data_IF_168579755795
#
_entry.id   IF_168579755795
#
_cell.length_a   1.000
_cell.length_b   1.000
_cell.length_c   1.000
_cell.angle_alpha   90.00
_cell.angle_beta   90.00
_cell.angle_gamma   90.00
#
_symmetry.space_group_name_H-M   'P 1'
#
loop_
_entity.id
_entity.type
_entity.pdbx_description
1 polymer ?
#
# COMPACT_ATOMS: atom_id res chain seq x y z
N UNK A 1 13.04 -21.69 -26.56
CA UNK A 1 11.89 -22.17 -26.02
C UNK A 1 11.38 -21.19 -25.81
N UNK A 2 9.89 -21.05 -25.87
CA UNK A 2 9.46 -19.93 -25.55
C UNK A 2 8.81 -20.69 -24.26
N UNK A 3 9.61 -19.97 -22.86
CA UNK A 3 9.24 -20.04 -21.65
C UNK A 3 7.29 -19.80 -21.54
N UNK A 4 6.95 -20.63 -20.36
CA UNK A 4 5.23 -20.69 -20.09
C UNK A 4 5.21 -19.16 -19.58
N UNK A 5 4.07 -18.46 -20.11
CA UNK A 5 3.94 -17.52 -19.13
C UNK A 5 3.58 -17.24 -17.95
N UNK A 6 4.38 -16.10 -17.25
CA UNK A 6 4.13 -15.87 -15.70
C UNK A 6 2.72 -15.65 -15.32
N UNK A 7 2.08 -16.75 -14.52
CA UNK A 7 0.86 -16.22 -13.67
C UNK A 7 0.94 -15.29 -12.85
N UNK A 8 0.25 -14.02 -12.86
CA UNK A 8 0.07 -13.08 -12.13
C UNK A 8 -1.54 -12.88 -11.26
N UNK A 9 -1.91 -13.14 -10.25
CA UNK A 9 -2.98 -12.78 -9.67
C UNK A 9 -2.92 -11.75 -8.97
N UNK A 10 -4.00 -10.83 -9.32
CA UNK A 10 -4.67 -9.42 -8.55
C UNK A 10 -5.84 -9.92 -8.14
N UNK A 11 -5.38 -9.83 -6.67
CA UNK A 11 -6.64 -9.69 -5.53
C UNK A 11 -7.66 -8.72 -5.46
N UNK A 12 -9.02 -9.14 -5.39
CA UNK A 12 -9.93 -8.34 -5.46
C UNK A 12 -9.88 -6.90 -4.34
N UNK A 13 -8.84 -7.09 -3.10
CA UNK A 13 -8.99 -6.26 -2.33
C UNK A 13 -7.83 -5.14 -2.61
N UNK A 14 -6.35 -5.60 -3.43
CA UNK A 14 -6.05 -4.95 -4.33
C UNK A 14 -6.18 -4.27 -5.29
N UNK A 15 -7.49 -4.51 -5.73
CA UNK A 15 -7.67 -3.89 -7.51
C UNK A 15 -8.07 -2.57 -7.35
N UNK A 16 -9.00 -2.54 -5.89
CA UNK A 16 -9.59 -0.97 -6.10
C UNK A 16 -8.37 0.12 -6.49
N UNK A 17 -7.32 -0.10 -5.51
CA UNK A 17 -6.07 0.80 -5.81
C UNK A 17 -5.62 0.79 -7.29
N UNK A 18 -5.60 0.30 -7.94
CA UNK A 18 -4.77 -0.22 -9.17
C UNK A 18 -5.81 0.56 -10.65
N UNK A 19 -6.99 0.82 -10.20
CA UNK A 19 -8.25 1.51 -10.74
C UNK A 19 -8.71 2.90 -10.20
N UNK A 20 -8.02 3.57 -9.16
CA UNK A 20 -8.16 4.06 -8.62
C UNK A 20 -9.38 4.80 -7.79
N UNK A 21 -10.01 3.40 -7.42
CA UNK A 21 -10.98 3.88 -6.19
C UNK A 21 -11.00 3.48 -4.51
N UNK A 22 -9.52 3.43 -4.90
CA UNK A 22 -8.79 3.78 -3.14
C UNK A 22 -7.88 4.55 -2.94
N UNK A 23 -8.30 5.48 -1.83
CA UNK A 23 -8.29 6.97 -2.32
C UNK A 23 -7.01 6.60 -0.79
N UNK A 24 -7.11 5.87 0.07
CA UNK A 24 -6.03 5.90 1.38
C UNK A 24 -4.81 4.68 0.78
N UNK A 25 -4.55 4.05 0.48
CA UNK A 25 -3.80 3.20 0.11
C UNK A 25 -3.46 2.40 -1.08
N UNK A 26 -2.83 3.04 -2.03
CA UNK A 26 -2.77 2.19 -3.86
C UNK A 26 -1.11 2.24 -4.12
N UNK A 27 -0.20 3.47 -3.25
CA UNK A 27 0.79 2.58 -3.36
C UNK A 27 1.94 1.02 -3.09
N UNK A 28 1.62 0.91 -1.81
CA UNK A 28 1.66 -0.44 -1.52
C UNK A 28 0.97 -1.68 -2.21
N UNK A 29 -0.25 -1.17 -2.48
CA UNK A 29 -0.39 -2.69 -3.11
C UNK A 29 0.17 -2.59 -4.85
N UNK A 30 0.28 -1.72 -5.32
CA UNK A 30 1.10 -1.13 -6.74
C UNK A 30 2.72 -1.83 -6.21
N UNK A 31 3.62 -1.62 -5.69
CA UNK A 31 4.42 -1.53 -5.18
C UNK A 31 4.97 -3.37 -4.68
N UNK A 32 3.91 -3.65 -4.28
CA UNK A 32 3.44 -5.12 -4.30
C UNK A 32 3.64 -5.99 -5.57
N UNK A 33 2.63 -5.82 -6.17
CA UNK A 33 2.25 -6.02 -7.83
C UNK A 33 4.01 -5.76 -8.43
N UNK A 34 4.35 -5.01 -8.92
CA UNK A 34 5.67 -4.92 -9.23
C UNK A 34 6.32 -6.07 -8.57
N UNK A 35 6.86 -5.87 -7.43
CA UNK A 35 8.12 -6.86 -6.95
C UNK A 35 7.57 -8.24 -7.54
N UNK A 36 6.23 -8.93 -7.36
CA UNK A 36 5.46 -9.94 -7.73
C UNK A 36 5.92 -10.40 -9.46
N UNK A 37 5.96 -9.06 -10.06
CA UNK A 37 6.03 -9.21 -11.77
C UNK A 37 7.57 -8.96 -12.49
N UNK A 38 7.90 -8.18 -11.53
CA UNK A 38 9.77 -8.08 -12.05
C UNK A 38 9.98 -7.94 -10.75
N UNK A 39 10.79 -9.08 -9.99
CA UNK A 39 11.24 -8.80 -8.76
C UNK A 39 12.95 -8.32 -9.08
N UNK A 40 13.44 -8.74 -9.68
CA UNK A 40 14.88 -8.15 -10.25
C UNK A 40 14.79 -6.94 -10.63
N UNK A 41 14.37 -6.36 -11.38
CA UNK A 41 14.57 -4.92 -11.52
C UNK A 41 13.85 -4.06 -10.26
N UNK A 42 13.50 -4.46 -9.28
CA UNK A 42 12.68 -3.89 -8.11
C UNK A 42 13.73 -4.12 -6.96
N UNK A 43 14.50 -5.17 -6.99
CA UNK A 43 15.41 -5.33 -6.47
C UNK A 43 16.98 -4.25 -6.41
N UNK A 44 17.41 -4.20 -7.79
CA UNK A 44 18.05 -3.34 -8.61
C UNK A 44 18.41 -2.27 -7.82
N UNK A 45 16.97 -1.26 -8.33
CA UNK A 45 16.83 0.32 -8.12
C UNK A 45 16.69 0.38 -6.61
N UNK A 46 16.22 -0.87 -5.96
CA UNK A 46 16.18 -0.17 -4.20
C UNK A 46 18.04 -0.88 -3.73
N UNK A 47 18.97 -1.61 -4.61
CA UNK A 47 20.15 -1.78 -4.13
C UNK A 47 21.01 -0.45 -4.99
N UNK A 48 20.52 -0.01 -5.84
CA UNK A 48 21.25 1.17 -6.37
C UNK A 48 21.17 2.25 -5.50
N UNK A 49 19.69 2.60 -4.66
CA UNK A 49 19.29 3.62 -4.31
C UNK A 49 20.22 3.69 -2.96
N UNK A 50 20.40 2.15 -2.01
CA UNK A 50 21.10 2.07 -1.10
C UNK A 50 22.76 2.47 -1.46
N UNK A 51 23.47 1.49 -2.55
CA UNK A 51 24.57 2.32 -2.61
C UNK A 51 24.58 3.70 -2.81
N UNK A 52 23.77 4.20 -3.73
CA UNK A 52 23.65 5.84 -3.61
C UNK A 52 24.14 6.46 -1.92
N UNK A 53 23.02 5.79 -1.09
CA UNK A 53 23.25 6.26 0.34
C UNK A 53 24.07 5.83 0.90
N UNK A 54 24.82 5.37 0.56
CA UNK A 54 26.24 4.75 1.01
C UNK A 54 27.32 5.62 0.82
N UNK A 55 27.29 5.99 -0.77
CA UNK A 55 28.16 6.83 -0.86
C UNK A 55 28.16 8.04 -0.72
N UNK A 56 27.08 8.83 -0.18
CA UNK A 56 26.88 10.09 0.44
C UNK A 56 27.35 9.70 1.76
N UNK A 57 26.80 8.85 3.00
CA UNK A 57 27.45 8.78 4.05
C UNK A 57 28.69 8.94 4.00
N UNK A 58 29.59 8.07 3.01
CA UNK A 58 31.28 8.33 3.05
C UNK A 58 31.64 9.82 2.71
N UNK A 59 31.27 10.58 1.76
CA UNK A 59 31.59 11.93 1.65
C UNK A 59 31.30 12.66 2.98
N UNK A 60 30.37 12.09 3.80
CA UNK A 60 30.17 13.11 4.73
C UNK A 60 31.09 12.94 5.71
N UNK A 61 31.77 11.82 6.06
CA UNK A 61 32.78 11.15 6.77
C UNK A 61 34.10 11.64 6.53
N UNK A 62 34.56 11.87 4.85
CA UNK A 62 35.47 12.26 4.20
C UNK A 62 35.45 13.76 4.64
N UNK A 63 34.95 14.77 4.37
CA UNK A 63 34.44 16.31 5.23
C UNK A 63 34.43 16.46 6.16
N UNK A 64 34.35 15.62 6.98
CA UNK A 64 34.52 15.81 8.32
C UNK A 64 36.09 15.11 8.73
N UNK A 65 36.70 14.55 8.17
CA UNK A 65 38.33 14.70 8.26
C UNK A 65 38.53 15.47 7.83
N UNK A 66 38.30 16.48 7.02
CA UNK A 66 38.91 17.37 6.19
C UNK A 66 38.66 18.47 7.23
N UNK A 67 37.70 18.31 7.98
CA UNK A 67 37.51 19.91 9.31
C UNK A 67 38.35 19.06 10.12
N UNK A 68 38.79 17.99 10.80
CA UNK A 68 39.61 17.51 11.66
C UNK A 68 41.10 17.69 11.29
N UNK A 69 41.36 17.65 9.77
CA UNK A 69 42.73 17.95 9.65
C UNK A 69 42.73 19.98 9.21
N UNK A 70 41.70 20.57 8.71
CA UNK A 70 42.10 22.06 9.12
C UNK A 70 41.97 22.33 10.71
N UNK A 71 41.36 21.55 11.71
CA UNK A 71 42.02 21.97 13.03
C UNK A 71 43.09 22.22 13.67
N UNK A 72 43.71 21.08 12.65
CA UNK A 72 45.03 20.54 13.34
C UNK A 72 46.09 21.39 12.48
N UNK A 73 45.51 22.08 11.32
CA UNK A 73 46.51 22.80 10.62
C UNK A 73 46.46 24.51 11.43
N UNK A 74 45.62 24.90 11.85
CA UNK A 74 44.95 25.95 12.40
C UNK A 74 45.94 25.92 14.08
N UNK A 75 45.97 24.62 14.70
CA UNK A 75 46.96 24.42 15.81
C UNK A 75 47.77 24.59 15.69
N UNK A 76 48.51 24.26 14.07
CA UNK A 76 49.90 24.35 13.84
C UNK A 76 50.49 25.56 13.41
N UNK A 77 49.33 26.38 13.26
CA UNK A 77 50.06 27.85 12.73
C UNK A 77 49.81 27.92 11.41
N UNK A 78 49.34 26.66 10.66
CA UNK A 78 49.77 26.90 8.90
C UNK A 78 48.77 27.43 8.10
N UNK A 79 47.39 28.09 8.76
CA UNK A 79 46.36 28.68 8.59
C UNK A 79 45.69 29.51 9.70
N UNK A 80 45.55 30.69 8.90
CA UNK A 80 44.61 31.59 9.78
C UNK A 80 43.24 31.36 10.04
N UNK A 81 42.78 32.19 11.44
CA UNK A 81 41.53 31.70 12.20
C UNK A 81 40.43 31.86 11.05
N UNK A 82 40.67 32.90 9.96
CA UNK A 82 39.74 33.55 8.53
C UNK A 82 40.05 32.37 7.93
N UNK A 83 41.00 31.98 7.24
CA UNK A 83 41.06 30.87 6.40
C UNK A 83 40.16 29.38 7.13
N UNK A 84 40.69 29.43 8.17
CA UNK A 84 39.92 28.03 9.06
C UNK A 84 38.58 28.45 8.79
N UNK A 85 37.95 29.62 9.23
CA UNK A 85 36.34 29.86 9.44
C UNK A 85 35.68 29.74 7.74
N UNK A 86 36.27 30.23 6.92
CA UNK A 86 35.48 29.90 5.60
C UNK A 86 35.62 28.82 5.33
N UNK A 87 36.56 27.78 5.25
CA UNK A 87 37.05 26.05 4.99
C UNK A 87 35.86 25.81 5.38
N UNK A 88 35.79 25.84 7.40
CA UNK A 88 34.43 24.99 7.69
C UNK A 88 32.89 25.62 7.40
N UNK A 89 33.00 26.64 7.01
CA UNK A 89 31.37 26.82 6.57
C UNK A 89 31.11 26.21 5.40
N UNK A 90 32.18 26.19 4.61
CA UNK A 90 32.18 25.52 3.13
C UNK A 90 31.18 24.18 3.43
N UNK A 91 32.74 23.45 4.20
CA UNK A 91 32.30 21.49 4.45
C UNK A 91 30.78 21.97 5.32
N UNK A 92 30.63 22.20 6.50
CA UNK A 92 29.05 22.30 7.31
C UNK A 92 28.00 22.63 6.41
N UNK A 93 28.07 23.59 5.22
CA UNK A 93 26.93 23.54 4.29
C UNK A 93 26.79 22.98 3.50
N UNK A 94 27.83 22.23 2.80
CA UNK A 94 27.65 20.68 2.12
C UNK A 94 27.94 19.60 2.49
N UNK A 95 27.88 19.37 4.04
CA UNK A 95 27.67 18.20 4.70
C UNK A 95 26.21 18.40 5.26
N UNK A 96 25.23 19.66 5.25
CA UNK A 96 24.11 19.95 5.63
C UNK A 96 22.81 19.52 4.59
N UNK A 97 23.59 20.02 3.24
CA UNK A 97 23.40 19.52 1.90
C UNK A 97 22.98 18.52 1.74
N UNK A 98 24.19 17.61 1.92
CA UNK A 98 23.98 16.16 1.44
C UNK A 98 23.06 15.33 2.46
N UNK A 99 23.17 15.55 4.19
CA UNK A 99 22.74 15.31 5.00
C UNK A 99 20.92 15.17 4.73
N UNK A 100 20.30 16.32 4.05
CA UNK A 100 19.66 16.64 3.71
C UNK A 100 18.92 15.76 2.54
N UNK A 101 19.68 15.48 1.32
CA UNK A 101 19.73 14.60 0.62
C UNK A 101 19.47 13.05 1.18
N UNK A 102 20.02 12.71 1.99
CA UNK A 102 20.18 11.91 2.33
C UNK A 102 19.13 11.35 3.03
N UNK A 103 18.85 12.08 4.01
CA UNK A 103 17.81 11.70 4.92
C UNK A 103 16.30 11.72 3.61
N UNK A 104 16.08 12.36 2.82
CA UNK A 104 14.68 12.40 2.02
C UNK A 104 15.63 10.83 1.31
N UNK A 105 16.45 10.37 0.56
CA UNK A 105 16.34 8.94 0.31
C UNK A 105 16.58 7.90 1.02
N UNK A 106 16.90 8.08 2.23
CA UNK A 106 16.44 6.89 3.36
C UNK A 106 15.38 6.97 3.65
N UNK A 107 14.57 7.65 3.64
CA UNK A 107 12.49 7.76 4.21
C UNK A 107 12.43 7.31 2.61
N UNK A 108 12.82 7.40 1.73
CA UNK A 108 12.09 6.40 0.30
C UNK A 108 12.70 5.00 0.13
N UNK A 109 13.71 4.77 0.71
CA UNK A 109 14.13 3.60 0.63
C UNK A 109 13.53 2.83 1.41
N UNK A 110 13.24 3.40 2.65
CA UNK A 110 12.79 2.90 3.92
C UNK A 110 10.89 2.59 3.49
N UNK A 111 9.92 3.10 2.86
CA UNK A 111 8.82 3.21 2.14
C UNK A 111 8.63 2.67 1.36
N UNK A 112 9.77 2.05 0.37
CA UNK A 112 9.29 1.08 -0.55
C UNK A 112 9.97 -0.48 -0.49
N UNK A 113 10.87 -0.23 0.48
CA UNK A 113 11.26 -1.85 1.16
C UNK A 113 10.80 -2.44 2.01
N UNK A 114 9.89 -3.43 1.28
CA UNK A 114 8.80 -3.95 2.43
C UNK A 114 9.22 -5.47 2.90
N UNK A 115 10.59 -5.40 2.52
CA UNK A 115 11.39 -6.38 3.89
C UNK A 115 11.84 -5.64 4.74
N UNK A 116 12.57 -4.37 4.69
CA UNK A 116 12.88 -3.62 5.66
C UNK A 116 11.80 -3.39 6.61
N UNK A 117 10.86 -3.01 6.16
CA UNK A 117 9.47 -2.96 6.81
C UNK A 117 9.34 -3.61 7.88
N UNK A 118 8.87 -5.15 7.13
CA UNK A 118 9.07 -6.13 8.38
C UNK A 118 10.06 -6.24 9.30
N UNK A 119 11.19 -5.89 8.71
CA UNK A 119 12.71 -6.00 9.83
C UNK A 119 12.50 -4.88 10.80
N UNK A 120 11.62 -3.90 10.42
CA UNK A 120 11.34 -2.44 11.44
C UNK A 120 10.35 -2.84 12.27
N UNK A 121 9.31 -3.36 11.82
CA UNK A 121 8.31 -4.16 13.03
C UNK A 121 9.14 -4.94 13.80
N UNK A 122 9.32 -6.19 13.51
CA UNK A 122 10.64 -7.14 14.35
C UNK A 122 11.52 -5.98 14.95
N UNK A 123 12.17 -4.93 14.88
CA UNK A 123 13.33 -4.54 15.62
C UNK A 123 12.59 -3.79 16.51
N UNK A 124 11.54 -3.40 16.78
CA UNK A 124 10.92 -3.28 17.98
C UNK A 124 10.88 -4.35 19.71
N UNK A 125 11.54 -5.41 19.08
CA UNK A 125 11.33 -6.35 20.12
C UNK A 125 10.63 -7.43 20.23
N UNK A 126 10.68 -8.66 21.34
CA UNK A 126 9.57 -9.70 20.42
C UNK A 126 8.05 -9.58 21.36
N UNK A 127 8.55 -8.60 22.67
CA UNK A 127 7.64 -8.52 23.73
C UNK A 127 6.39 -7.13 23.00
N UNK A 128 6.96 -6.80 22.61
CA UNK A 128 6.24 -5.74 21.78
C UNK A 128 5.23 -6.18 20.02
N UNK A 129 5.93 -7.38 19.79
CA UNK A 129 5.30 -8.09 18.68
C UNK A 129 4.42 -8.72 19.49
N UNK A 130 4.92 -9.40 20.57
CA UNK A 130 3.51 -10.42 20.52
C UNK A 130 2.55 -9.20 21.46
N UNK A 131 2.20 -7.84 22.00
CA UNK A 131 1.51 -7.34 22.30
C UNK A 131 0.72 -6.94 20.98
N UNK A 132 1.22 -6.74 20.15
CA UNK A 132 0.61 -6.69 18.55
C UNK A 132 0.03 -7.42 18.40
N UNK A 133 0.23 -8.60 18.23
CA UNK A 133 -0.40 -9.95 17.80
C UNK A 133 -1.12 -10.66 19.08
N UNK A 134 -1.50 -9.93 20.23
CA UNK A 134 -2.41 -10.55 21.22
C UNK A 134 -4.15 -10.13 20.78
N UNK A 135 -4.48 -11.54 21.04
CA UNK A 135 -5.69 -11.63 21.03
C UNK A 135 -6.32 -11.00 22.20
N UNK A 136 -5.68 -11.04 23.68
CA UNK A 136 -6.59 -10.47 24.76
C UNK A 136 -6.69 -9.11 24.76
N UNK A 137 -5.57 -8.01 23.97
CA UNK A 137 -5.53 -6.89 24.47
C UNK A 137 -6.59 -6.03 23.53
N UNK A 138 -7.59 -5.27 23.70
CA UNK A 138 -8.35 -4.19 23.22
C UNK A 138 -7.22 -3.45 22.16
N UNK A 139 -7.79 -3.12 20.88
CA UNK A 139 -7.37 -2.34 19.66
C UNK A 139 -6.67 -1.49 20.34
N UNK A 140 -7.64 -0.48 20.80
CA UNK A 140 -7.03 0.85 21.65
C UNK A 140 -6.13 1.00 22.76
N UNK A 141 -6.05 0.23 23.38
CA UNK A 141 -4.74 -0.59 24.38
C UNK A 141 -3.74 -0.71 23.51
N UNK A 142 -3.63 -1.63 22.69
CA UNK A 142 -2.50 -1.53 21.74
C UNK A 142 -1.94 -0.45 21.29
N UNK A 143 -3.05 0.37 21.00
CA UNK A 143 -2.33 1.53 20.39
C UNK A 143 -1.41 2.43 20.73
N UNK A 144 -2.46 2.48 22.23
CA UNK A 144 -1.65 3.33 23.43
C UNK A 144 -0.71 2.88 23.40
N UNK A 145 -0.46 1.94 23.80
CA UNK A 145 1.10 0.90 24.31
C UNK A 145 1.88 0.61 23.67
N UNK A 146 2.09 1.17 22.48
CA UNK A 146 2.48 0.79 21.18
C UNK A 146 3.01 2.51 21.09
N UNK A 147 2.46 3.28 21.06
CA UNK A 147 2.55 4.74 21.06
C UNK A 147 3.58 4.98 22.46
N UNK A 148 3.42 4.77 23.30
CA UNK A 148 4.35 4.90 24.32
C UNK A 148 5.77 3.65 24.62
N UNK A 149 5.61 3.09 23.86
CA UNK A 149 6.72 2.31 23.63
C UNK A 149 7.89 2.81 22.33
N UNK A 150 7.01 3.41 21.55
CA UNK A 150 7.90 4.05 20.59
C UNK A 150 8.47 5.33 21.26
N UNK A 151 7.51 5.93 22.25
CA UNK A 151 7.79 7.24 22.12
C UNK A 151 9.19 7.54 23.21
N UNK A 152 9.11 6.22 23.85
CA UNK A 152 10.36 6.20 24.78
C UNK A 152 11.36 5.48 24.52
N UNK A 153 11.54 5.18 22.89
CA UNK A 153 12.49 4.67 21.84
C UNK A 153 13.39 5.32 21.78
N UNK A 154 13.72 7.03 21.89
CA UNK A 154 14.50 7.97 21.86
C UNK A 154 14.76 7.94 19.74
N UNK A 155 13.86 7.42 19.04
CA UNK A 155 13.85 7.55 17.88
C UNK A 155 14.38 8.62 17.41
N UNK A 156 14.88 9.28 15.81
CA UNK A 156 15.01 10.44 15.25
C UNK A 156 13.23 10.33 14.61
N UNK A 157 12.91 11.55 14.34
CA UNK A 157 11.33 11.73 14.03
C UNK A 157 10.86 10.88 12.94
N UNK A 158 11.54 10.89 11.68
CA UNK A 158 11.17 10.63 10.44
C UNK A 158 11.10 9.06 10.82
N UNK A 159 12.09 8.41 11.47
CA UNK A 159 11.91 6.69 11.89
C UNK A 159 11.03 6.19 12.62
N UNK A 160 10.23 7.26 14.00
CA UNK A 160 9.48 7.43 15.14
C UNK A 160 7.97 7.31 13.71
N UNK A 161 7.91 8.40 12.89
CA UNK A 161 6.98 8.60 12.30
C UNK A 161 6.52 7.39 11.58
N UNK A 162 7.29 6.52 10.75
CA UNK A 162 7.51 5.26 10.10
C UNK A 162 7.26 4.30 10.84
N UNK A 163 7.34 3.88 11.63
CA UNK A 163 7.36 3.24 12.57
C UNK A 163 5.90 3.15 13.42
N UNK A 164 5.12 4.31 13.55
CA UNK A 164 3.85 4.45 14.34
C UNK A 164 2.93 4.32 12.94
N UNK A 165 3.07 4.59 11.76
CA UNK A 165 2.62 4.62 10.55
C UNK A 165 2.26 2.70 10.57
N UNK A 166 3.53 2.09 10.16
CA UNK A 166 3.41 1.10 10.01
C UNK A 166 3.18 -0.55 11.38
N UNK A 167 3.14 0.03 12.61
CA UNK A 167 2.22 -0.46 14.01
C UNK A 167 1.23 -0.46 13.68
N UNK A 168 0.92 1.06 13.57
CA UNK A 168 -0.45 1.30 13.12
C UNK A 168 -1.40 0.37 11.95
N UNK A 169 -0.91 0.00 11.04
CA UNK A 169 -1.11 -0.36 10.07
C UNK A 169 -1.20 -2.08 10.05
N UNK A 170 -0.55 -2.72 11.06
CA UNK A 170 -0.40 -3.98 11.20
C UNK A 170 -1.63 -4.12 12.33
N UNK A 171 -1.92 -3.29 13.58
CA UNK A 171 -2.78 -3.19 14.41
C UNK A 171 -4.19 -3.65 14.05
N UNK A 172 -4.93 -2.33 12.84
CA UNK A 172 -5.89 -2.19 12.06
C UNK A 172 -6.12 -3.65 10.89
N UNK A 173 -5.04 -3.95 10.60
CA UNK A 173 -4.97 -5.24 9.77
C UNK A 173 -5.45 -6.26 10.54
N UNK A 174 -4.57 -6.98 11.75
CA UNK A 174 -4.88 -7.80 12.87
C UNK A 174 -6.17 -7.52 13.63
N UNK A 175 -6.42 -6.56 13.56
CA UNK A 175 -7.76 -6.38 14.67
C UNK A 175 -9.12 -6.96 13.44
N UNK A 176 -9.05 -6.49 11.86
CA UNK A 176 -9.65 -7.50 10.92
C UNK A 176 -9.69 -8.98 11.07
N UNK A 177 -8.95 -9.31 10.94
CA UNK A 177 -8.94 -10.85 10.67
C UNK A 177 -8.83 -11.36 12.24
N UNK A 178 -8.32 -11.41 13.33
CA UNK A 178 -8.59 -11.95 14.78
C UNK A 178 -10.05 -11.75 15.66
N UNK A 179 -11.15 -10.89 14.73
CA UNK A 179 -12.32 -10.75 14.66
C UNK A 179 -13.14 -11.19 13.97
N UNK A 180 -13.17 -11.75 12.79
CA UNK A 180 -13.69 -12.97 11.47
C UNK A 180 -14.18 -13.41 11.92
N UNK A 181 -14.44 -14.74 12.56
CA UNK A 181 -14.48 -15.62 13.43
C UNK A 181 -15.92 -14.83 14.38
N UNK A 182 -15.22 -14.27 15.14
CA UNK A 182 -16.32 -13.65 15.86
C UNK A 182 -17.68 -13.24 15.16
N UNK A 183 -17.26 -12.55 14.13
CA UNK A 183 -18.66 -12.11 13.73
C UNK A 183 -19.40 -12.94 12.55
N UNK A 184 -18.68 -13.99 12.34
CA UNK A 184 -19.30 -15.13 11.59
C UNK A 184 -19.93 -15.56 12.77
N UNK A 185 -19.45 -16.32 13.72
CA UNK A 185 -20.28 -16.84 15.17
C UNK A 185 -21.90 -15.84 15.16
N UNK A 186 -21.53 -14.71 15.36
CA UNK A 186 -22.49 -13.76 15.74
C UNK A 186 -23.95 -13.46 14.35
N UNK A 187 -23.09 -13.95 13.12
CA UNK A 187 -24.28 -13.91 12.36
C UNK A 187 -24.67 -14.86 12.07
N UNK A 188 -24.37 -16.47 11.99
CA UNK A 188 -25.11 -17.83 12.42
C UNK A 188 -25.83 -17.78 13.12
N UNK A 189 -25.50 -17.19 14.45
CA UNK A 189 -26.51 -17.46 15.72
C UNK A 189 -27.65 -16.64 15.48
N UNK A 190 -27.64 -15.27 14.82
CA UNK A 190 -28.66 -14.56 14.18
C UNK A 190 -29.58 -14.85 12.82
N UNK A 191 -29.10 -15.43 12.06
CA UNK A 191 -29.73 -16.13 10.86
C UNK A 191 -30.26 -17.27 10.82
N UNK A 192 -29.50 -18.48 11.86
CA UNK A 192 -29.51 -19.44 11.48
C UNK A 192 -29.24 -20.34 10.14
N UNK A 193 -28.47 -19.71 10.00
CA UNK A 193 -27.32 -20.09 8.23
C UNK A 193 -25.92 -20.08 9.18
N UNK A 194 -25.60 -21.38 8.46
CA UNK A 194 -24.14 -21.84 8.98
C UNK A 194 -23.64 -21.65 7.22
N UNK A 195 -22.24 -20.92 7.17
CA UNK A 195 -21.39 -20.31 6.25
C UNK A 195 -20.42 -21.52 5.90
N UNK A 196 -19.98 -21.68 4.61
CA UNK A 196 -18.70 -22.10 4.31
C UNK A 196 -17.41 -21.14 4.60
N UNK A 197 -16.67 -21.49 5.47
CA UNK A 197 -15.44 -20.29 5.86
C UNK A 197 -14.23 -20.80 5.53
N UNK A 198 -14.15 -22.03 4.96
CA UNK A 198 -13.10 -23.18 4.42
C UNK A 198 -12.09 -22.14 3.83
N UNK A 199 -12.27 -20.55 3.66
CA UNK A 199 -11.27 -20.13 3.13
C UNK A 199 -10.39 -20.15 1.69
N UNK A 200 -11.36 -20.90 0.97
CA UNK A 200 -10.78 -21.94 -0.89
C UNK A 200 -10.63 -20.69 -1.21
N UNK A 201 -9.50 -20.59 -2.03
CA UNK A 201 -8.83 -20.00 -2.93
C UNK A 201 -9.88 -20.11 -4.32
N UNK A 202 -10.21 -19.15 -5.14
CA UNK A 202 -11.04 -18.90 -6.26
C UNK A 202 -10.36 -18.38 -6.84
N UNK A 203 -10.13 -18.29 -8.68
CA UNK A 203 -9.69 -17.63 -9.48
C UNK A 203 -10.37 -17.21 -10.88
N UNK A 204 -9.94 -16.67 -11.75
CA UNK A 204 -11.08 -16.09 -12.84
C UNK A 204 -9.67 -15.56 -13.72
N UNK A 205 -9.81 -16.40 -15.03
CA UNK A 205 -8.64 -15.16 -16.10
C UNK A 205 -9.39 -14.27 -16.15
N UNK A 206 -8.60 -13.32 -16.57
CA UNK A 206 -8.77 -11.97 -17.34
C UNK A 206 -8.78 -11.75 -18.73
N UNK A 207 -9.45 -11.81 -19.69
CA UNK A 207 -9.39 -12.06 -21.18
C UNK A 207 -8.65 -10.40 -21.15
N UNK A 208 -7.21 -10.88 -21.97
CA UNK A 208 -6.64 -10.01 -22.32
C UNK A 208 -6.68 -9.65 -23.48
N UNK A 209 -8.11 -9.93 -24.43
CA UNK A 209 -8.07 -9.66 -26.18
C UNK A 209 -8.40 -8.69 -26.71
N UNK A 210 -7.48 -7.43 -25.73
CA UNK A 210 -7.63 -5.66 -26.15
C UNK A 210 -6.18 -5.54 -26.11
N UNK A 211 -4.90 -6.80 -25.24
CA UNK A 211 -3.54 -6.20 -26.08
C UNK A 211 -3.40 -6.63 -27.13
N UNK A 212 -3.13 -5.20 -28.25
CA UNK A 212 -2.18 -5.89 -29.43
C UNK A 212 -0.64 -6.30 -28.54
N UNK A 213 -0.32 -6.22 -27.86
CA UNK A 213 0.94 -6.43 -27.04
C UNK A 213 1.26 -7.90 -27.48
N UNK A 214 2.03 -7.95 -27.81
CA UNK A 214 3.21 -8.94 -28.20
C UNK A 214 3.84 -9.96 -26.37
N UNK A 215 3.40 -9.55 -25.50
CA UNK A 215 3.99 -10.14 -24.75
C UNK A 215 3.16 -11.08 -23.75
N UNK A 216 3.32 -12.33 -24.65
CA UNK A 216 3.12 -13.96 -24.47
C UNK A 216 3.86 -13.91 -22.79
N UNK A 217 4.41 -12.49 -22.14
CA UNK A 217 4.80 -12.63 -20.77
C UNK A 217 4.38 -13.29 -19.24
N UNK A 218 2.64 -12.81 -19.35
CA UNK A 218 2.02 -12.89 -18.23
C UNK A 218 1.10 -13.55 -19.00
N UNK A 219 0.48 -14.33 -17.65
CA UNK A 219 -1.50 -14.30 -17.96
C UNK A 219 -1.54 -13.90 -16.62
N UNK A 220 -3.19 -13.25 -16.61
CA UNK A 220 -3.17 -12.32 -15.54
C UNK A 220 -4.66 -13.23 -15.15
N UNK A 221 -4.99 -13.00 -13.99
CA UNK A 221 -6.23 -13.63 -12.86
C UNK A 221 -6.89 -12.64 -11.84
N UNK A 222 -7.91 -12.32 -11.91
CA UNK A 222 -8.45 -12.17 -10.38
C UNK A 222 -8.51 -13.57 -9.43
N UNK A 223 -7.88 -13.37 -8.72
CA UNK A 223 -8.23 -14.34 -7.50
C UNK A 223 -8.14 -13.77 -5.96
N UNK A 224 -8.79 -14.87 -5.44
CA UNK A 224 -8.89 -14.36 -3.48
C UNK A 224 -9.80 -15.44 -3.12
N UNK A 225 -9.53 -15.49 -1.67
CA UNK A 225 -10.51 -16.38 -0.74
C UNK A 225 -11.00 -15.17 0.08
N UNK A 226 -12.75 -15.89 0.11
CA UNK A 226 -13.40 -15.08 1.06
C UNK A 226 -13.45 -15.25 2.16
N UNK A 227 -14.12 -14.28 2.72
CA UNK A 227 -14.68 -15.03 4.63
C UNK A 227 -15.74 -15.70 4.55
N UNK A 228 -16.43 -15.62 3.52
CA UNK A 228 -18.02 -17.02 3.89
C UNK A 228 -18.64 -16.79 2.53
N UNK A 229 -19.51 -18.08 2.46
CA UNK A 229 -19.91 -18.40 1.60
C UNK A 229 -21.17 -19.08 1.81
N UNK A 230 -22.75 -18.93 1.25
CA UNK A 230 -23.55 -19.69 1.78
C UNK A 230 -24.15 -20.59 0.09
N UNK A 231 -24.20 -21.52 0.13
CA UNK A 231 -25.13 -22.05 -0.74
C UNK A 231 -26.33 -22.71 -0.45
N UNK A 232 -26.98 -22.76 -1.46
CA UNK A 232 -28.42 -22.92 -1.21
C UNK A 232 -28.77 -24.01 -2.49
N UNK A 233 -28.97 -25.48 -2.01
CA UNK A 233 -28.47 -26.37 -2.83
C UNK A 233 -30.31 -26.55 -3.70
N UNK A 234 -30.97 -26.26 -2.74
CA UNK A 234 -32.94 -26.44 -3.35
C UNK A 234 -32.47 -25.13 -4.49
N UNK A 235 -32.13 -23.52 -4.02
CA UNK A 235 -32.73 -22.39 -4.33
C UNK A 235 -31.48 -21.70 -4.60
N UNK A 236 -30.28 -22.40 -5.75
CA UNK A 236 -29.12 -21.39 -6.24
C UNK A 236 -29.35 -19.71 -6.40
N UNK A 237 -30.28 -19.22 -6.91
CA UNK A 237 -30.24 -17.81 -6.67
C UNK A 237 -30.97 -17.03 -5.13
N UNK A 238 -30.49 -17.86 -3.73
CA UNK A 238 -30.47 -17.61 -2.82
C UNK A 238 -29.17 -17.61 -2.37
N UNK A 239 -28.42 -18.44 -2.78
CA UNK A 239 -26.99 -18.17 -2.68
C UNK A 239 -26.04 -17.01 -2.64
N UNK A 240 -25.19 -16.71 -1.62
CA UNK A 240 -24.21 -15.36 -1.35
C UNK A 240 -23.14 -15.75 -1.21
N UNK A 241 -22.44 -14.51 -1.28
CA UNK A 241 -20.85 -14.41 -0.74
C UNK A 241 -21.19 -13.61 0.85
N UNK A 242 -20.28 -13.74 0.96
CA UNK A 242 -20.16 -12.96 2.48
C UNK A 242 -18.49 -12.45 2.59
N UNK A 243 -18.76 -11.12 2.92
CA UNK A 243 -17.79 -9.95 3.49
C UNK A 243 -17.84 -9.18 4.49
N UNK A 244 -16.76 -9.92 5.07
CA UNK A 244 -16.84 -9.25 6.82
C UNK A 244 -15.75 -7.87 7.03
N UNK A 245 -16.28 -6.85 7.77
CA UNK A 245 -15.53 -6.35 8.15
C UNK A 245 -15.52 -5.71 9.66
N UNK A 246 -14.90 -5.66 10.29
CA UNK A 246 -14.74 -5.39 11.70
C UNK A 246 -14.23 -3.89 12.03
N UNK A 247 -14.96 -2.83 12.14
CA UNK A 247 -15.25 -1.83 12.20
C UNK A 247 -14.29 -1.22 13.97
N UNK A 248 -13.77 -0.38 13.54
CA UNK A 248 -12.91 0.18 15.15
C UNK A 248 -13.45 1.74 15.23
N UNK A 249 -14.52 2.26 14.52
CA UNK A 249 -14.56 3.50 14.82
C UNK A 249 -16.40 3.76 15.39
N UNK A 250 -17.40 2.92 14.30
CA UNK A 250 -18.43 3.18 14.23
C UNK A 250 -19.10 2.06 12.79
N UNK A 251 -20.26 2.03 12.18
CA UNK A 251 -20.69 1.48 10.96
C UNK A 251 -20.62 2.86 10.21
N UNK A 252 -20.00 2.57 8.92
CA UNK A 252 -19.76 3.57 7.66
C UNK A 252 -21.40 3.78 7.50
N UNK A 253 -21.93 5.21 7.05
CA UNK A 253 -23.24 5.90 6.50
C UNK A 253 -23.21 5.20 5.39
N UNK A 254 -21.80 4.85 4.30
CA UNK A 254 -22.18 4.75 3.15
C UNK A 254 -21.30 3.13 2.78
N UNK A 255 -21.37 2.32 1.90
CA UNK A 255 -20.73 1.60 1.32
C UNK A 255 -19.32 2.49 0.47
N UNK A 256 -18.52 2.15 0.90
CA UNK A 256 -16.97 2.62 0.31
C UNK A 256 -16.90 2.16 -0.83
N UNK A 257 -16.35 2.97 -2.07
CA UNK A 257 -16.08 2.42 -3.52
C UNK A 257 -15.22 1.44 -3.29
N UNK A 258 -14.05 1.38 -2.55
CA UNK A 258 -13.16 0.10 -2.56
C UNK A 258 -13.82 -1.21 -2.50
N UNK A 259 -14.52 -1.10 -1.16
CA UNK A 259 -15.62 -2.51 -0.59
C UNK A 259 -16.77 -2.66 -1.52
N UNK A 260 -16.83 -2.04 -2.41
CA UNK A 260 -18.03 -2.23 -3.23
C UNK A 260 -17.43 -2.72 -4.67
N UNK A 261 -16.18 -2.38 -5.21
CA UNK A 261 -15.18 -3.06 -5.85
C UNK A 261 -14.69 -4.36 -5.76
N UNK A 262 -14.07 -4.82 -4.30
CA UNK A 262 -13.88 -5.79 -3.68
C UNK A 262 -14.88 -7.19 -4.24
N UNK A 263 -16.29 -6.71 -3.74
CA UNK A 263 -17.38 -7.52 -3.24
C UNK A 263 -17.94 -7.58 -4.84
N UNK A 264 -18.11 -6.77 -5.63
CA UNK A 264 -18.64 -6.90 -6.78
C UNK A 264 -17.53 -7.97 -7.54
N UNK A 265 -15.78 -7.85 -7.71
CA UNK A 265 -15.24 -8.78 -7.75
C UNK A 265 -15.07 -10.45 -7.30
N UNK A 266 -15.77 -10.31 -5.76
CA UNK A 266 -15.90 -11.63 -5.40
C UNK A 266 -17.32 -13.10 -6.31
N UNK A 267 -18.06 -11.31 -6.28
CA UNK A 267 -19.58 -11.87 -7.09
C UNK A 267 -19.01 -12.30 -8.12
N UNK A 268 -18.23 -11.98 -9.61
CA UNK A 268 -17.71 -12.38 -10.18
C UNK A 268 -17.05 -13.44 -10.42
N UNK A 269 -16.32 -13.62 -9.54
CA UNK A 269 -15.17 -14.44 -8.94
C UNK A 269 -16.10 -16.09 -9.24
N UNK A 270 -16.77 -15.90 -8.49
CA UNK A 270 -17.93 -17.29 -8.29
C UNK A 270 -19.49 -17.15 -8.96
N UNK A 271 -19.71 -16.26 -9.75
CA UNK A 271 -20.65 -15.97 -10.55
C UNK A 271 -22.02 -16.59 -9.82
N UNK A 272 -22.28 -15.85 -8.60
CA UNK A 272 -23.13 -15.64 -7.11
C UNK A 272 -23.63 -14.14 -7.38
N UNK A 273 -24.80 -13.70 -7.65
CA UNK A 273 -24.84 -12.42 -7.98
C UNK A 273 -25.51 -11.62 -6.70
N UNK A 274 -25.42 -12.02 -5.69
CA UNK A 274 -25.79 -11.75 -3.90
C UNK A 274 -24.40 -11.45 -3.49
N UNK A 275 -24.13 -10.35 -2.94
CA UNK A 275 -23.24 -10.49 -1.14
C UNK A 275 -23.92 -9.96 -0.13
N UNK A 276 -23.72 -10.67 0.67
CA UNK A 276 -23.74 -10.15 2.46
C UNK A 276 -22.60 -9.01 3.01
N UNK A 277 -22.44 -7.87 3.27
CA UNK A 277 -21.40 -6.89 3.67
C UNK A 277 -22.00 -7.31 5.31
N UNK A 278 -21.29 -8.05 6.59
CA UNK A 278 -21.24 -8.11 7.89
C UNK A 278 -20.27 -7.27 8.68
N UNK A 279 -20.99 -5.95 8.91
CA UNK A 279 -20.19 -5.06 9.74
C UNK A 279 -19.90 -5.53 10.70
N UNK A 280 -19.24 -5.41 12.17
CA UNK A 280 -19.30 -5.82 13.57
C UNK A 280 -18.17 -4.29 13.88
N UNK A 281 -19.27 -4.06 15.02
CA UNK A 281 -18.87 -2.83 16.22
C UNK A 281 -18.96 -3.27 17.24
N UNK A 282 -17.94 -3.56 17.94
CA UNK A 282 -18.31 -4.10 19.69
C UNK A 282 -18.52 -5.48 19.07
N UNK A 283 -19.92 -5.19 20.05
CA UNK A 283 -20.95 -6.29 19.99
C UNK A 283 -22.02 -6.34 19.18
N UNK A 284 -22.07 -5.45 18.18
CA UNK A 284 -23.07 -4.93 17.39
C UNK A 284 -22.43 -5.75 15.77
N UNK A 285 -23.48 -5.91 15.11
CA UNK A 285 -23.51 -6.13 14.07
C UNK A 285 -24.88 -5.75 12.85
N UNK A 286 -24.41 -5.36 11.96
CA UNK A 286 -25.16 -4.81 10.44
C UNK A 286 -24.80 -5.67 9.31
N UNK A 287 -25.82 -6.11 8.64
CA UNK A 287 -26.37 -6.73 7.87
C UNK A 287 -26.59 -5.96 6.42
N UNK A 288 -26.07 -5.50 4.98
CA UNK A 288 -25.71 -5.12 4.08
C UNK A 288 -26.62 -5.82 3.27
N UNK A 289 -27.30 -5.84 2.85
CA UNK A 289 -27.48 -6.83 0.80
C UNK A 289 -26.74 -6.24 -0.31
N UNK A 290 -26.00 -6.36 -0.66
CA UNK A 290 -25.62 -6.17 -2.20
C UNK A 290 -25.54 -7.10 -3.24
N UNK A 291 -26.36 -6.48 -4.35
CA UNK A 291 -26.67 -7.33 -5.62
C UNK A 291 -25.79 -6.90 -6.45
N UNK A 292 -25.24 -7.68 -7.47
CA UNK A 292 -24.24 -7.47 -8.67
C UNK A 292 -25.16 -6.26 -9.60
N UNK A 293 -24.04 -5.15 -9.87
CA UNK A 293 -24.42 -4.47 -10.90
C UNK A 293 -23.31 -4.70 -11.83
N UNK A 294 -24.08 -5.44 -12.99
CA UNK A 294 -23.09 -5.27 -14.58
C UNK A 294 -22.63 -4.47 -15.12
N UNK A 295 -23.15 -3.19 -15.38
CA UNK A 295 -22.73 -1.96 -15.30
C UNK A 295 -21.65 -2.04 -14.83
N UNK A 296 -21.68 -1.50 -13.60
CA UNK A 296 -20.35 -1.17 -12.62
C UNK A 296 -19.42 -1.93 -12.66
N UNK A 297 -19.57 -3.23 -12.80
CA UNK A 297 -18.57 -4.39 -12.68
C UNK A 297 -17.62 -4.30 -14.39
N UNK A 298 -18.34 -4.85 -15.25
CA UNK A 298 -17.84 -4.17 -16.41
C UNK A 298 -17.34 -3.04 -16.61
N UNK A 299 -17.13 -1.60 -15.86
CA UNK A 299 -16.27 -0.55 -15.39
C UNK A 299 -14.75 -1.06 -14.69
N UNK A 300 -15.16 -1.89 -13.81
CA UNK A 300 -14.19 -2.30 -13.22
C UNK A 300 -13.27 -2.85 -13.59
N UNK A 301 -13.85 -3.79 -14.76
CA UNK A 301 -12.69 -4.95 -15.75
C UNK A 301 -12.57 -4.30 -16.60
N UNK A 302 -12.90 -3.06 -17.29
CA UNK A 302 -12.54 -2.66 -18.18
C UNK A 302 -11.24 -1.31 -17.77
N UNK A 303 -11.44 -0.45 -16.75
CA UNK A 303 -10.00 0.11 -16.13
C UNK A 303 -9.41 -0.91 -15.67
N UNK A 304 -9.72 -2.21 -15.07
CA UNK A 304 -8.48 -3.12 -14.90
C UNK A 304 -7.98 -3.16 -16.21
N UNK A 305 -8.27 -3.80 -17.23
CA UNK A 305 -7.57 -4.35 -19.03
C UNK A 305 -6.50 -2.94 -19.09
N UNK A 306 -6.91 -1.61 -19.29
CA UNK A 306 -6.63 -0.54 -19.42
C UNK A 306 -5.28 -0.20 -18.33
N UNK A 307 -5.33 -0.85 -16.91
CA UNK A 307 -4.36 -0.93 -16.21
C UNK A 307 -3.19 -1.79 -16.43
N UNK A 308 -3.56 -3.20 -16.85
CA UNK A 308 -2.80 -3.97 -17.04
C UNK A 308 -1.88 -3.87 -18.14
N UNK A 309 -2.61 -3.14 -19.23
CA UNK A 309 -1.97 -3.07 -20.36
C UNK A 309 -0.59 -1.83 -20.41
N UNK A 310 -1.20 -0.80 -19.57
CA UNK A 310 -0.63 -0.03 -18.90
C UNK A 310 0.81 0.05 -18.47
N UNK A 311 0.40 -1.27 -17.36
CA UNK A 311 1.48 -1.63 -16.41
C UNK A 311 2.56 -2.32 -16.98
N UNK A 312 2.04 -3.24 -18.43
CA UNK A 312 3.28 -3.62 -18.65
C UNK A 312 4.24 -3.24 -19.75
N UNK A 313 3.25 -2.00 -20.33
CA UNK A 313 3.88 -1.68 -21.39
C UNK A 313 4.72 -0.28 -21.35
N UNK A 314 4.04 0.43 -20.46
CA UNK A 314 4.64 1.85 -19.46
C UNK A 314 5.62 1.41 -18.16
N UNK A 315 5.02 0.65 -17.43
CA UNK A 315 6.52 0.40 -16.22
C UNK A 315 7.21 -0.85 -16.35
N UNK A 316 6.59 -1.66 -16.41
CA UNK A 316 7.60 -2.52 -16.58
C UNK A 316 8.67 -2.80 -17.31
N UNK A 317 8.45 -2.42 -18.38
CA UNK A 317 9.48 -2.24 -19.99
C UNK A 317 10.11 -0.97 -19.64
N UNK A 318 10.22 0.07 -18.63
CA UNK A 318 11.10 1.53 -18.50
C UNK A 318 11.16 1.88 -17.72
N UNK A 319 12.64 1.38 -17.35
CA UNK A 319 13.29 1.64 -16.56
C UNK A 319 13.91 3.04 -16.25
N UNK A 320 13.22 4.02 -16.43
CA UNK A 320 13.14 5.71 -16.46
C UNK A 320 11.62 5.88 -15.54
N UNK A 321 10.78 4.89 -15.69
CA UNK A 321 9.46 5.04 -14.71
C UNK A 321 9.65 5.01 -13.63
N UNK A 322 10.20 3.63 -13.67
CA UNK A 322 10.64 2.87 -12.31
C UNK A 322 11.30 3.66 -11.43
N UNK A 323 12.23 4.35 -12.09
CA UNK A 323 13.36 5.44 -11.51
C UNK A 323 12.66 6.06 -10.79
N UNK A 324 11.57 6.83 -11.63
CA UNK A 324 10.94 8.09 -11.27
C UNK A 324 10.05 7.80 -10.38
N UNK A 325 9.58 6.54 -10.48
CA UNK A 325 8.20 6.43 -9.23
C UNK A 325 9.24 6.24 -8.31
N UNK A 326 10.12 5.10 -7.63
CA UNK A 326 11.13 5.47 -6.29
C UNK A 326 11.50 6.08 -6.18
N UNK A 327 11.72 7.50 -6.62
CA UNK A 327 12.15 9.01 -5.72
C UNK A 327 11.44 9.71 -6.11
N UNK A 328 9.67 9.73 -6.47
CA UNK A 328 8.95 10.17 -6.35
C UNK A 328 8.37 10.48 -4.70
N UNK A 329 7.97 11.29 -4.10
CA UNK A 329 6.74 11.69 -2.75
C UNK A 329 5.50 10.82 -3.00
N UNK A 330 4.94 10.84 -2.24
CA UNK A 330 3.86 9.89 -2.12
C UNK A 330 2.59 10.67 -3.10
N UNK A 331 2.71 11.61 -3.18
CA UNK A 331 1.62 12.81 -4.08
C UNK A 331 1.99 11.95 -5.39
N UNK A 332 3.40 12.35 -6.01
CA UNK A 332 3.26 12.31 -7.32
C UNK A 332 3.57 10.64 -7.77
N UNK A 333 4.30 9.56 -6.70
CA UNK A 333 3.74 8.57 -7.10
C UNK A 333 2.08 8.25 -7.44
N UNK A 334 0.90 8.72 -6.29
CA UNK A 334 -0.30 8.38 -6.27
C UNK A 334 -0.45 8.91 -8.04
N UNK A 335 0.35 10.36 -8.42
CA UNK A 335 -0.30 10.92 -10.31
C UNK A 335 0.11 9.84 -11.06
N UNK A 336 1.79 8.92 -10.75
CA UNK A 336 2.20 8.06 -11.54
C UNK A 336 1.27 6.48 -12.13
N UNK A 337 0.47 6.07 -10.57
CA UNK A 337 -0.45 5.32 -10.14
C UNK A 337 -1.42 5.48 -11.84
N UNK A 338 -1.95 6.98 -11.03
CA UNK A 338 -2.87 7.54 -12.19
C UNK A 338 -2.97 7.50 -13.31
N UNK A 339 -1.59 7.27 -13.84
CA UNK A 339 -1.24 7.86 -15.42
C UNK A 339 -1.85 6.13 -15.78
N UNK A 340 -1.43 4.97 -14.67
CA UNK A 340 -1.75 3.73 -15.82
C UNK A 340 -2.92 3.03 -15.60
N UNK A 341 -4.07 3.58 -15.13
CA UNK A 341 -5.42 3.55 -15.50
C UNK A 341 -6.64 4.04 -15.92
N UNK A 342 -5.70 5.38 -16.42
CA UNK A 342 -6.62 6.67 -17.76
C UNK A 342 -6.05 6.37 -18.65
N UNK A 343 -7.43 5.93 -19.70
CA UNK A 343 -6.71 6.06 -21.01
C UNK A 343 -6.41 7.33 -21.49
N UNK A 344 -6.19 7.61 -22.92
CA UNK A 344 -5.63 8.99 -23.05
C UNK A 344 -6.95 9.85 -23.99
N UNK A 345 -7.63 9.10 -23.97
CA UNK A 345 -8.90 9.35 -24.43
C UNK A 345 -9.72 10.27 -23.33
N UNK A 346 -9.69 9.72 -22.02
CA UNK A 346 -9.89 10.52 -20.63
C UNK A 346 -9.21 11.17 -20.27
N UNK A 347 -7.96 11.29 -20.71
CA UNK A 347 -7.08 12.45 -20.09
C UNK A 347 -7.68 13.68 -20.28
N UNK A 348 -7.76 14.00 -21.19
CA UNK A 348 -8.52 15.30 -22.18
C UNK A 348 -9.44 15.88 -21.67
N UNK A 349 -10.87 14.78 -20.97
CA UNK A 349 -11.89 15.51 -20.17
C UNK A 349 -11.83 15.42 -18.76
N UNK A 350 -10.99 15.02 -18.53
CA UNK A 350 -10.38 15.36 -16.74
C UNK A 350 -9.45 16.46 -16.55
N UNK A 351 -8.51 17.06 -17.25
CA UNK A 351 -8.06 17.75 -17.37
C UNK A 351 -8.64 19.05 -17.34
N UNK A 352 -9.85 19.15 -18.50
CA UNK A 352 -11.01 20.53 -18.67
C UNK A 352 -11.89 19.80 -17.34
N UNK A 353 -12.26 19.48 -16.43
CA UNK A 353 -12.72 19.46 -15.63
C UNK A 353 -12.06 19.90 -14.14
N UNK A 354 -11.06 19.49 -13.80
CA UNK A 354 -10.00 19.89 -12.53
C UNK A 354 -9.66 21.36 -13.22
N UNK A 355 -9.81 22.21 -14.10
CA UNK A 355 -10.00 23.47 -14.54
C UNK A 355 -10.98 24.29 -13.95
N UNK A 356 -11.79 23.90 -13.71
CA UNK A 356 -13.29 24.87 -13.59
C UNK A 356 -13.19 24.23 -11.60
N UNK A 357 -12.51 22.86 -11.06
CA UNK A 357 -12.80 22.93 -9.78
C UNK A 357 -12.21 23.63 -8.61
N UNK A 358 -11.75 24.50 -9.12
CA UNK A 358 -10.66 25.49 -8.21
C UNK A 358 -11.58 26.49 -7.44
N UNK A 359 -12.65 25.97 -6.87
CA UNK A 359 -13.67 27.12 -6.11
C UNK A 359 -14.34 25.97 -4.76
N UNK A 360 -14.11 25.04 -4.77
CA UNK A 360 -14.84 24.41 -3.20
C UNK A 360 -14.23 24.18 -2.18
N UNK A 361 -13.94 25.09 -0.77
CA UNK A 361 -13.65 24.68 0.28
C UNK A 361 -14.00 23.34 0.95
N UNK A 362 -13.27 22.30 0.80
CA UNK A 362 -13.31 21.20 1.96
C UNK A 362 -13.29 21.72 3.44
N UNK A 363 -14.67 22.11 3.71
CA UNK A 363 -14.59 22.22 4.81
C UNK A 363 -14.49 20.90 5.92
N UNK A 364 -13.51 20.57 6.92
CA UNK A 364 -13.32 19.42 7.31
C UNK A 364 -13.72 20.08 8.95
N UNK A 365 -15.05 19.75 9.05
CA UNK A 365 -15.64 19.64 10.66
C UNK A 365 -15.31 18.59 11.10
N UNK A 366 -14.36 18.84 11.93
CA UNK A 366 -13.99 18.14 13.73
C UNK A 366 -15.46 18.19 14.10
N UNK A 367 -15.44 16.97 14.44
CA UNK A 367 -16.11 16.50 15.87
C UNK A 367 -16.30 15.01 15.94
#
# INVERSE_FOLDING_TARGET
MATDPKKVFLYPSDIAAYIGQNQYDFVTPFERLWKRCDSESYTDIINNSKTQLDSQKKKVEDLEKQRENLQTELNNKKITKCQYKLHVKKIDKTVSEINKESKSLESKIDSIDLDQQQRLIKSIGKETVELLQSEVIETKDKQKNITTILDNMNLEGDKLALLQRETTSFINKTHGTLREDSAIEIYEQKSGITLDTSQKFYKRQIPCSLTNSSSEQFEWYIGGRLDGIYIDKDHPERSYIVEIKNRMRGFFSTLRDYEKTQIHLYMYLLNIPMAKLIEKYGSQIRTTVIYQDNSYLENILTSLRIFINNFENRFLNNISYKTKFVNSDTDNKKKLCRQLYLDDIYKKSIENLDDDSSQEDCLIDDL
#
